data_IF_677708118019
#
_entry.id   IF_677708118019
#
_cell.length_a   1.000
_cell.length_b   1.000
_cell.length_c   1.000
_cell.angle_alpha   90.00
_cell.angle_beta   90.00
_cell.angle_gamma   90.00
#
_symmetry.space_group_name_H-M   'P 1'
#
loop_
_entity.id
_entity.type
_entity.pdbx_description
1 polymer ?
#
# COMPACT_ATOMS: atom_id res chain seq x y z
N UNK A 1 4.97 -11.55 24.66
CA UNK A 1 4.23 -10.73 23.42
C UNK A 1 4.74 -10.46 22.65
N UNK A 2 4.38 -10.56 21.05
CA UNK A 2 5.05 -9.96 20.23
C UNK A 2 4.68 -8.14 20.18
N UNK A 3 5.36 -7.35 19.83
CA UNK A 3 5.02 -5.93 19.90
C UNK A 3 4.06 -5.79 18.67
N UNK A 4 3.07 -5.06 18.57
CA UNK A 4 1.81 -5.24 17.27
C UNK A 4 2.48 -4.55 16.26
N UNK A 5 2.48 -4.78 15.31
CA UNK A 5 3.16 -4.53 14.08
C UNK A 5 2.09 -3.34 13.80
N UNK A 6 2.99 -2.37 12.86
CA UNK A 6 2.32 -0.73 12.06
C UNK A 6 1.84 -1.26 10.61
N UNK A 7 0.26 -1.38 10.43
CA UNK A 7 -0.05 -1.88 9.31
C UNK A 7 0.26 -0.67 8.61
N UNK A 8 0.83 -0.83 7.25
CA UNK A 8 1.07 0.11 6.26
C UNK A 8 0.09 -0.50 5.02
N UNK A 9 0.13 1.08 3.94
CA UNK A 9 0.13 0.58 2.85
C UNK A 9 1.12 0.92 1.50
N UNK A 10 0.91 0.91 0.15
CA UNK A 10 2.05 1.03 -0.62
C UNK A 10 1.04 1.28 -1.74
N UNK A 11 1.42 2.46 -2.22
CA UNK A 11 0.58 3.54 -3.35
C UNK A 11 1.67 3.46 -4.60
N UNK A 12 1.90 2.47 -5.54
CA UNK A 12 2.18 2.14 -7.27
C UNK A 12 2.70 1.27 -6.87
N UNK A 13 2.48 0.02 -7.60
CA UNK A 13 2.53 -1.64 -7.88
C UNK A 13 4.09 -1.74 -8.95
N UNK A 14 4.75 -0.54 -9.02
CA UNK A 14 6.27 -0.77 -10.00
C UNK A 14 6.72 -1.03 -9.30
N UNK A 15 7.86 -1.26 -9.48
CA UNK A 15 9.39 -1.21 -9.31
C UNK A 15 9.41 -1.61 -7.92
N UNK A 16 9.93 -0.37 -7.68
CA UNK A 16 10.51 0.49 -6.35
C UNK A 16 9.12 -0.30 -5.54
N UNK A 17 6.96 0.21 -5.25
CA UNK A 17 6.67 -0.37 -4.50
C UNK A 17 6.87 -1.78 -4.37
N UNK A 18 6.61 -2.91 -5.34
CA UNK A 18 6.77 -4.24 -5.23
C UNK A 18 7.77 -4.81 -4.53
N UNK A 19 9.26 -3.69 -4.73
CA UNK A 19 10.53 -4.15 -3.47
C UNK A 19 9.99 -3.55 -2.21
N UNK A 20 9.75 -2.81 -1.99
CA UNK A 20 9.32 -2.03 -0.66
C UNK A 20 8.57 -3.24 -0.11
N UNK A 21 7.43 -3.62 -0.76
CA UNK A 21 6.52 -4.70 -0.59
C UNK A 21 6.96 -5.91 0.13
N UNK A 22 8.30 -6.43 -0.48
CA UNK A 22 9.07 -7.76 0.01
C UNK A 22 10.25 -7.06 0.60
N UNK A 23 10.42 -6.30 1.13
CA UNK A 23 11.17 -5.98 1.95
C UNK A 23 10.14 -5.99 3.10
N UNK A 24 9.12 -5.13 3.36
CA UNK A 24 7.92 -5.11 4.43
C UNK A 24 7.95 -6.91 5.02
N UNK A 25 7.43 -7.10 4.02
CA UNK A 25 7.22 -8.83 4.31
C UNK A 25 8.21 -9.45 5.08
N UNK A 26 9.55 -9.50 4.23
CA UNK A 26 10.55 -10.42 4.66
C UNK A 26 11.48 -9.78 6.13
N UNK A 27 11.51 -8.68 6.13
CA UNK A 27 12.61 -7.95 6.85
C UNK A 27 12.21 -7.20 8.03
N UNK A 28 10.76 -6.79 8.01
CA UNK A 28 10.09 -5.69 8.97
C UNK A 28 9.94 -6.84 10.28
N UNK A 29 10.30 -6.30 11.39
CA UNK A 29 9.94 -6.37 12.44
C UNK A 29 8.56 -5.58 13.20
N UNK A 30 8.76 -4.40 12.65
CA UNK A 30 7.70 -3.43 13.10
C UNK A 30 6.54 -2.84 11.82
N UNK A 31 7.02 -3.42 10.73
CA UNK A 31 5.62 -3.13 9.75
C UNK A 31 4.84 -4.36 9.69
N UNK A 32 3.58 -4.42 9.37
CA UNK A 32 2.64 -5.44 8.67
C UNK A 32 2.14 -4.81 6.88
N UNK A 33 2.30 -5.31 6.05
CA UNK A 33 1.68 -4.85 4.78
C UNK A 33 0.36 -5.36 4.51
N UNK A 34 -0.21 -4.19 4.57
CA UNK A 34 -2.11 -4.50 4.45
C UNK A 34 -2.28 -3.96 3.01
N UNK A 35 -2.30 -3.54 2.15
CA UNK A 35 -2.36 -3.30 0.97
C UNK A 35 -1.44 -2.68 -0.08
N UNK A 36 -1.61 -3.38 -1.11
CA UNK A 36 -1.04 -3.24 -2.83
C UNK A 36 -1.68 -2.58 -3.29
N UNK A 37 -1.62 -1.03 -3.89
CA UNK A 37 -2.42 -0.25 -4.46
C UNK A 37 -1.87 0.44 -5.66
N UNK A 38 -3.05 0.08 -6.84
CA UNK A 38 -2.47 0.67 -7.99
C UNK A 38 -3.20 0.99 -8.84
N UNK A 39 -3.59 1.33 -10.21
CA UNK A 39 -4.77 1.88 -11.15
C UNK A 39 -4.66 1.11 -12.62
N UNK A 40 -4.13 -0.15 -12.26
CA UNK A 40 -3.95 -0.73 -13.77
C UNK A 40 -3.93 -2.67 -12.81
N UNK A 41 -5.55 -2.87 -13.10
CA UNK A 41 -5.16 -4.42 -12.43
C UNK A 41 -4.60 -5.54 -13.21
N UNK A 42 -3.66 -5.02 -14.59
CA UNK A 42 -3.13 -6.27 -14.70
C UNK A 42 -1.39 -5.68 -14.68
N UNK A 43 -1.71 -5.16 -13.38
CA UNK A 43 0.32 -5.34 -13.15
C UNK A 43 0.49 -6.25 -12.42
N UNK A 44 1.77 -6.41 -12.63
CA UNK A 44 2.58 -7.17 -12.08
C UNK A 44 2.96 -7.27 -10.50
N UNK A 45 2.80 -6.07 -9.98
CA UNK A 45 2.76 -6.01 -8.65
C UNK A 45 2.00 -6.11 -8.04
N UNK A 46 1.07 -5.67 -8.77
CA UNK A 46 -0.57 -6.38 -7.88
C UNK A 46 -0.50 -7.55 -7.94
N UNK A 47 -0.47 -8.48 -9.31
CA UNK A 47 -0.04 -9.87 -9.16
C UNK A 47 0.62 -10.79 -8.24
N UNK A 48 1.60 -9.76 -8.18
CA UNK A 48 2.87 -10.58 -7.10
C UNK A 48 1.93 -10.19 -5.58
N UNK A 49 1.67 -9.02 -5.74
CA UNK A 49 0.84 -9.01 -4.16
C UNK A 49 -0.22 -10.00 -3.61
N UNK A 50 -0.93 -10.39 -4.59
CA UNK A 50 -2.23 -10.95 -4.45
C UNK A 50 -1.03 -12.63 -4.05
N UNK A 51 -0.50 -12.73 -4.70
CA UNK A 51 0.55 -14.52 -4.40
C UNK A 51 1.06 -14.42 -3.31
N UNK A 52 1.25 -13.11 -2.95
CA UNK A 52 2.35 -13.23 -1.19
C UNK A 52 1.41 -13.24 -0.18
N UNK A 53 -0.43 -13.20 -0.68
CA UNK A 53 -1.40 -12.89 0.30
C UNK A 53 -1.84 -11.49 1.01
N UNK A 54 -1.39 -10.65 -0.07
CA UNK A 54 -1.28 -9.08 0.64
C UNK A 54 -2.72 -8.62 -0.11
N UNK A 55 -3.28 -7.94 0.32
CA UNK A 55 -4.72 -7.38 -0.10
C UNK A 55 -4.27 -6.10 -1.28
N UNK A 56 -5.06 -6.15 -2.48
CA UNK A 56 -5.09 -5.33 -3.57
C UNK A 56 -6.15 -4.63 -3.89
N UNK A 57 -5.94 -3.23 -4.58
CA UNK A 57 -6.91 -2.84 -5.64
C UNK A 57 -5.80 -1.75 -6.41
N UNK A 58 -7.10 -1.51 -7.64
CA UNK A 58 -6.46 -1.21 -8.47
C UNK A 58 -7.01 0.14 -8.95
N UNK A 59 -8.18 0.31 -7.93
CA UNK A 59 -8.76 1.74 -7.96
C UNK A 59 -8.47 2.95 -7.52
N UNK A 60 -6.66 2.81 -7.15
CA UNK A 60 -5.64 3.94 -6.64
C UNK A 60 -6.32 4.41 -5.38
N UNK A 61 -6.10 5.36 -4.55
CA UNK A 61 -5.86 6.00 -3.55
C UNK A 61 -7.65 5.84 -3.18
N UNK A 62 -8.81 6.09 -4.43
CA UNK A 62 -9.99 6.69 -3.89
C UNK A 62 -10.47 5.32 -3.55
N UNK A 63 -10.01 4.14 -3.94
CA UNK A 63 -10.48 2.79 -3.74
C UNK A 63 -9.99 2.47 -2.29
N UNK A 64 -8.44 2.68 -2.21
CA UNK A 64 -7.94 1.96 -0.99
C UNK A 64 -8.47 3.18 0.27
N UNK A 65 -9.48 4.31 0.32
CA UNK A 65 -9.74 4.61 1.41
C UNK A 65 -11.17 3.98 2.15
N UNK A 66 -11.57 3.69 1.05
CA UNK A 66 -13.33 2.84 1.00
C UNK A 66 -12.94 1.02 1.42
N UNK A 67 -11.83 0.93 1.54
CA UNK A 67 -11.24 -0.71 1.81
C UNK A 67 -11.11 -0.42 3.56
N UNK A 68 -12.10 -1.99 3.97
CA UNK A 68 -12.30 -2.39 5.36
C UNK A 68 -10.48 -1.69 5.96
N UNK A 69 -9.72 -2.24 5.28
CA UNK A 69 -8.02 -2.32 5.98
C UNK A 69 -8.08 -0.74 6.16
N UNK A 70 -8.25 0.30 5.60
CA UNK A 70 -8.20 1.91 5.62
C UNK A 70 -8.20 2.01 6.97
N UNK A 71 -9.08 1.50 7.81
CA UNK A 71 -9.52 1.92 9.02
C UNK A 71 -7.91 1.63 10.51
N UNK A 72 -7.04 0.33 9.51
CA UNK A 72 -6.17 0.05 10.76
C UNK A 72 -4.59 0.34 9.84
N UNK A 73 -4.93 1.02 8.61
CA UNK A 73 -3.31 1.46 8.29
C UNK A 73 -2.92 2.75 8.63
N UNK A 74 -1.93 2.71 9.22
CA UNK A 74 -0.65 4.08 10.25
C UNK A 74 -0.19 4.65 9.60
N UNK A 75 0.12 4.22 8.24
CA UNK A 75 1.13 4.44 7.42
C UNK A 75 1.31 4.04 5.87
N UNK A 76 1.60 5.26 4.82
CA UNK A 76 1.04 5.11 3.75
C UNK A 76 2.70 5.31 3.15
N UNK A 77 2.91 4.42 2.10
CA UNK A 77 4.17 4.72 1.20
C UNK A 77 3.86 5.38 0.05
N UNK A 78 4.01 6.29 -0.41
CA UNK A 78 4.04 6.21 -2.14
C UNK A 78 4.93 6.31 -3.02
N UNK A 79 4.70 5.35 -3.50
CA UNK A 79 6.12 4.92 -4.82
C UNK A 79 5.67 5.33 -6.04
N UNK A 80 4.47 6.25 -6.68
CA UNK A 80 4.36 6.87 -7.48
C UNK A 80 4.66 7.64 -8.30
N UNK A 81 4.44 9.11 -8.53
CA UNK A 81 5.36 9.73 -9.51
C UNK A 81 4.69 11.71 -8.54
N UNK A 82 5.51 12.11 -8.25
CA UNK A 82 5.38 13.37 -7.58
C UNK A 82 4.55 14.08 -8.13
N UNK A 83 3.16 14.01 -9.07
CA UNK A 83 2.01 14.75 -9.26
C UNK A 83 1.11 13.50 -9.02
N UNK A 84 1.24 12.11 -9.19
CA UNK A 84 0.17 11.44 -8.65
C UNK A 84 0.34 11.47 -6.73
N UNK A 85 1.35 11.54 -6.19
CA UNK A 85 1.67 12.15 -4.42
C UNK A 85 1.29 13.11 -3.90
N UNK A 86 0.77 14.67 -4.66
CA UNK A 86 -0.11 15.39 -4.84
C UNK A 86 -1.39 15.22 -4.62
N UNK A 87 -1.88 14.10 -5.64
CA UNK A 87 -3.93 14.12 -5.93
C UNK A 87 -3.73 13.18 -4.27
N UNK A 88 -3.21 11.89 -4.31
CA UNK A 88 -2.70 10.69 -3.18
C UNK A 88 -3.06 12.03 -1.82
N UNK A 89 -2.08 12.49 -1.43
CA UNK A 89 -1.65 13.36 -0.40
C UNK A 89 -3.13 14.52 -0.23
N UNK A 90 -3.74 15.01 -1.37
CA UNK A 90 -4.71 15.41 -0.91
C UNK A 90 -6.08 15.30 -0.61
N UNK A 91 -6.49 13.90 -0.71
CA UNK A 91 -6.88 12.72 -0.06
C UNK A 91 -6.53 12.28 1.31
N UNK A 92 -5.52 12.08 1.58
CA UNK A 92 -5.18 11.16 2.92
C UNK A 92 -4.89 12.57 3.87
N UNK A 93 -4.45 13.37 3.73
CA UNK A 93 -4.38 14.57 4.74
C UNK A 93 -5.79 14.83 5.52
N UNK A 94 -6.74 14.31 4.91
CA UNK A 94 -8.29 14.87 5.55
C UNK A 94 -8.66 13.89 6.64
N UNK A 95 -7.84 12.38 6.62
CA UNK A 95 -7.52 11.87 7.51
C UNK A 95 -6.52 11.75 9.00
N UNK A 96 -7.26 11.31 9.77
CA UNK A 96 -6.40 11.64 11.22
C UNK A 96 -5.17 10.60 11.69
#
# INVERSE_FOLDING_TARGET
MSEKKTAVAIIGSGNIGTDLMIKILRLSNKMDMSVMVGIDPESDGLGRARRMGVKTTHEGIDGLIQMEEWKNIKLVFDATSAKAHHYNWNIIKEYP
#
